data_IF_491298087789
#
_entry.id   IF_491298087789
#
_cell.length_a   1.000
_cell.length_b   1.000
_cell.length_c   1.000
_cell.angle_alpha   90.00
_cell.angle_beta   90.00
_cell.angle_gamma   90.00
#
_symmetry.space_group_name_H-M   'P 1'
#
loop_
_entity.id
_entity.type
_entity.pdbx_description
1 polymer ?
#
# COMPACT_ATOMS: atom_id res chain seq x y z
N UNK A 1 37.90 -1.99 14.81
CA UNK A 1 36.65 -1.52 13.95
C UNK A 1 35.67 -1.13 15.23
N UNK A 2 36.13 -0.14 15.96
CA UNK A 2 34.45 -0.09 16.94
C UNK A 2 33.67 1.02 16.17
N UNK A 3 32.31 0.50 16.61
CA UNK A 3 30.93 1.57 15.70
C UNK A 3 30.93 3.16 16.43
N UNK A 4 30.21 3.76 15.40
CA UNK A 4 30.48 4.89 15.43
C UNK A 4 29.32 5.25 16.62
N UNK A 5 29.24 6.01 17.42
CA UNK A 5 29.19 6.67 18.63
C UNK A 5 27.45 7.53 18.47
N UNK A 6 26.02 6.80 18.87
CA UNK A 6 24.65 7.34 18.67
C UNK A 6 25.53 8.88 19.01
N UNK A 7 24.57 10.24 18.45
CA UNK A 7 24.52 11.49 18.50
C UNK A 7 23.24 11.48 20.02
N UNK A 8 24.32 11.97 21.68
CA UNK A 8 24.18 12.63 22.21
C UNK A 8 22.51 13.29 22.65
N UNK A 9 21.52 12.72 23.32
CA UNK A 9 20.39 13.50 23.19
C UNK A 9 20.74 14.94 24.24
N UNK A 10 20.46 15.99 23.60
CA UNK A 10 20.89 17.18 24.65
C UNK A 10 20.37 17.17 26.00
N UNK A 11 21.08 17.36 26.95
CA UNK A 11 21.30 17.43 28.26
C UNK A 11 20.15 18.49 28.46
N UNK A 12 18.98 18.04 29.78
CA UNK A 12 18.09 19.36 30.33
C UNK A 12 18.85 20.67 30.53
N UNK A 13 18.67 21.31 30.33
CA UNK A 13 19.48 22.77 30.74
C UNK A 13 19.62 22.83 31.90
N UNK A 14 21.02 23.05 32.26
CA UNK A 14 21.37 23.47 33.82
C UNK A 14 20.50 24.56 34.48
N UNK A 15 19.87 24.44 35.69
CA UNK A 15 18.98 25.29 36.64
C UNK A 15 19.43 26.84 36.48
N UNK A 16 21.07 26.95 36.30
CA UNK A 16 21.75 28.13 36.47
C UNK A 16 21.65 28.41 35.10
N UNK A 17 21.32 28.38 33.69
CA UNK A 17 21.51 28.79 32.50
C UNK A 17 20.02 29.11 32.34
N UNK A 18 19.02 28.53 32.92
CA UNK A 18 17.65 28.62 32.99
C UNK A 18 17.35 29.92 33.89
N UNK A 19 18.18 29.98 34.82
CA UNK A 19 17.73 31.23 35.81
C UNK A 19 18.76 32.92 34.99
N UNK A 20 20.11 32.71 34.23
CA UNK A 20 20.25 33.98 33.86
C UNK A 20 19.66 34.01 32.54
N UNK A 21 19.17 33.44 31.70
CA UNK A 21 18.86 33.72 30.18
C UNK A 21 17.34 33.60 30.63
N UNK A 22 16.29 33.73 31.57
CA UNK A 22 15.18 33.24 31.62
C UNK A 22 13.97 33.90 30.60
N UNK A 23 14.39 35.26 29.93
CA UNK A 23 13.57 35.58 29.15
C UNK A 23 13.79 34.39 27.33
N UNK A 24 15.18 34.45 27.28
CA UNK A 24 15.40 33.15 26.28
C UNK A 24 14.39 32.17 26.39
N UNK A 25 14.61 31.07 27.55
CA UNK A 25 14.43 30.40 27.83
C UNK A 25 12.35 30.66 27.67
N UNK A 26 12.13 31.23 28.11
CA UNK A 26 10.56 31.65 27.66
C UNK A 26 10.37 31.89 26.48
N UNK A 27 10.86 32.24 25.47
CA UNK A 27 10.94 32.77 24.31
C UNK A 27 10.88 31.60 23.10
N UNK A 28 11.96 30.40 23.33
CA UNK A 28 12.21 29.27 23.05
C UNK A 28 10.83 28.63 23.55
N UNK A 29 10.54 28.16 24.55
CA UNK A 29 9.28 27.37 25.10
C UNK A 29 8.05 28.13 24.61
N UNK A 30 8.34 29.22 24.27
CA UNK A 30 6.56 30.13 23.67
C UNK A 30 6.18 29.63 22.46
N UNK A 31 7.45 29.78 21.44
CA UNK A 31 8.07 29.06 20.04
C UNK A 31 7.87 27.69 20.15
N UNK A 32 8.15 26.82 20.85
CA UNK A 32 8.27 25.29 21.19
C UNK A 32 6.60 24.73 21.33
N UNK A 33 5.63 25.79 22.23
CA UNK A 33 4.42 25.67 22.00
C UNK A 33 3.31 26.83 22.19
N UNK A 34 3.39 26.78 20.70
CA UNK A 34 2.42 27.91 20.24
C UNK A 34 1.09 27.83 20.64
N UNK A 35 0.05 29.13 20.35
CA UNK A 35 -1.06 28.65 21.47
C UNK A 35 -1.84 28.16 19.88
N UNK A 36 -2.90 26.54 20.19
CA UNK A 36 -3.58 26.06 19.43
C UNK A 36 -4.56 27.26 19.13
N UNK A 37 -4.94 27.82 17.48
CA UNK A 37 -5.82 27.82 17.00
C UNK A 37 -6.95 27.13 16.99
N UNK A 38 -8.36 27.94 17.27
CA UNK A 38 -9.16 26.88 16.09
C UNK A 38 -9.60 26.43 15.37
N UNK A 39 -8.95 27.43 14.36
CA UNK A 39 -8.39 27.10 13.03
C UNK A 39 -7.49 25.82 12.82
N UNK A 40 -7.00 25.46 13.81
CA UNK A 40 -5.76 24.26 13.79
C UNK A 40 -6.35 22.92 14.50
N UNK A 41 -7.94 23.15 14.28
CA UNK A 41 -8.21 22.12 15.30
C UNK A 41 -8.97 21.31 14.36
N UNK A 42 -9.19 20.61 13.62
CA UNK A 42 -9.75 19.61 12.62
C UNK A 42 -11.10 18.93 13.34
N UNK A 43 -11.63 19.41 13.86
CA UNK A 43 -13.03 18.39 14.92
C UNK A 43 -13.29 17.69 13.46
N UNK A 44 -12.97 16.57 13.75
CA UNK A 44 -13.70 15.40 12.48
C UNK A 44 -14.48 14.69 13.23
N UNK A 45 -15.82 14.80 12.68
CA UNK A 45 -16.55 13.88 13.48
C UNK A 45 -16.33 12.12 13.74
N UNK A 46 -16.67 12.03 15.08
CA UNK A 46 -16.21 10.06 14.99
C UNK A 46 -16.71 9.25 14.64
N UNK A 47 -18.17 9.89 13.89
CA UNK A 47 -18.68 8.53 13.24
C UNK A 47 -18.12 8.44 11.40
N UNK A 48 -17.59 9.97 11.19
CA UNK A 48 -17.09 9.64 10.03
C UNK A 48 -15.66 9.32 10.05
N UNK A 49 -14.54 9.09 11.16
CA UNK A 49 -13.51 8.42 11.24
C UNK A 49 -13.57 7.00 11.68
N UNK A 50 -14.62 6.41 12.52
CA UNK A 50 -15.25 4.93 12.60
C UNK A 50 -15.21 4.30 11.14
N UNK A 51 -15.94 5.27 10.34
CA UNK A 51 -16.76 4.64 8.59
C UNK A 51 -15.49 4.96 7.68
N UNK A 52 -14.32 5.82 7.83
CA UNK A 52 -13.30 5.91 7.06
C UNK A 52 -12.16 4.31 7.51
N UNK A 53 -11.93 4.30 8.65
CA UNK A 53 -11.31 3.10 9.61
C UNK A 53 -12.33 1.87 9.23
N UNK A 54 -13.16 1.36 9.10
CA UNK A 54 -13.47 0.28 8.33
C UNK A 54 -13.36 0.06 6.98
N UNK A 55 -13.89 1.21 6.12
CA UNK A 55 -13.95 1.20 5.16
C UNK A 55 -12.50 0.51 4.74
N UNK A 56 -11.42 1.28 4.89
CA UNK A 56 -9.92 1.15 4.87
C UNK A 56 -9.65 -0.39 5.65
N UNK A 57 -9.81 -0.86 6.32
CA UNK A 57 -9.77 -1.95 7.01
C UNK A 57 -10.04 -3.34 6.06
N UNK A 58 -11.53 -3.39 5.65
CA UNK A 58 -12.71 -3.60 5.16
C UNK A 58 -11.62 -3.83 3.27
N UNK A 59 -10.93 -2.93 2.94
CA UNK A 59 -10.23 -2.78 1.55
C UNK A 59 -8.66 -3.82 1.90
N UNK A 60 -8.06 -3.29 2.92
CA UNK A 60 -7.17 -4.23 3.32
C UNK A 60 -7.45 -5.43 3.27
N UNK A 61 -8.33 -6.01 4.04
CA UNK A 61 -8.84 -7.68 4.56
C UNK A 61 -9.03 -7.98 2.80
N UNK A 62 -10.49 -7.65 1.69
CA UNK A 62 -10.13 -8.19 0.76
C UNK A 62 -8.74 -8.45 -0.26
N UNK A 63 -8.13 -7.46 -0.11
CA UNK A 63 -6.50 -7.29 -0.63
C UNK A 63 -5.97 -8.74 -0.22
N UNK A 64 -5.86 -9.34 1.35
CA UNK A 64 -5.27 -9.76 1.52
C UNK A 64 -5.73 -11.31 1.11
N UNK A 65 -7.16 -11.61 1.21
CA UNK A 65 -7.98 -12.58 0.96
C UNK A 65 -7.86 -12.71 -0.22
N UNK A 66 -7.68 -11.66 -1.87
CA UNK A 66 -7.33 -12.20 -3.48
C UNK A 66 -6.17 -12.77 -3.10
N UNK A 67 -5.41 -12.31 -2.31
CA UNK A 67 -3.77 -12.99 -2.46
C UNK A 67 -3.48 -14.03 -1.91
N UNK A 68 -4.42 -14.56 -0.82
CA UNK A 68 -4.11 -15.75 -0.41
C UNK A 68 -5.47 -16.80 -1.15
N UNK A 69 -6.01 -16.51 -1.26
CA UNK A 69 -7.35 -17.35 -2.66
C UNK A 69 -5.83 -17.38 -4.04
N UNK A 70 -5.31 -16.57 -4.54
CA UNK A 70 -4.36 -16.94 -5.59
C UNK A 70 -3.74 -17.82 -4.94
N UNK A 71 -2.81 -17.56 -4.12
CA UNK A 71 -1.47 -18.34 -3.47
C UNK A 71 -2.10 -19.84 -3.22
N UNK A 72 -3.88 -19.73 -2.67
CA UNK A 72 -4.01 -21.24 -2.46
C UNK A 72 -4.45 -22.09 -3.86
N UNK A 73 -4.91 -21.48 -4.78
CA UNK A 73 -5.39 -21.62 -6.07
C UNK A 73 -3.84 -22.00 -7.11
N UNK A 74 -2.74 -21.85 -6.65
CA UNK A 74 -1.59 -21.25 -8.03
C UNK A 74 -1.34 -22.60 -8.66
N UNK A 75 -1.42 -23.80 -7.75
CA UNK A 75 -1.63 -24.96 -8.79
C UNK A 75 -2.65 -25.37 -9.59
N UNK A 76 -3.71 -24.97 -9.62
CA UNK A 76 -5.04 -25.27 -9.94
C UNK A 76 -4.64 -23.70 -11.55
N UNK A 77 -4.41 -22.65 -10.84
CA UNK A 77 -4.15 -21.41 -12.55
C UNK A 77 -2.64 -22.07 -13.10
N UNK A 78 -1.82 -22.80 -12.62
CA UNK A 78 -0.35 -22.98 -13.09
C UNK A 78 -1.42 -24.43 -14.67
N UNK A 79 -2.09 -25.04 -14.03
CA UNK A 79 -2.80 -26.56 -14.97
C UNK A 79 -3.61 -25.63 -16.09
N UNK A 80 -4.28 -24.43 -15.69
CA UNK A 80 -5.53 -24.07 -16.37
C UNK A 80 -4.86 -23.05 -17.57
N UNK A 81 -3.99 -22.14 -17.04
CA UNK A 81 -3.20 -21.00 -17.78
C UNK A 81 -2.13 -21.40 -18.56
N UNK A 82 -1.32 -22.23 -18.01
CA UNK A 82 0.46 -22.54 -18.69
C UNK A 82 0.27 -23.44 -19.91
N UNK A 83 1.24 -23.75 -20.69
CA UNK A 83 1.49 -24.96 -21.16
C UNK A 83 1.37 -26.28 -20.97
N UNK A 84 0.54 -27.45 -21.23
CA UNK A 84 0.85 -28.30 -20.49
C UNK A 84 2.63 -28.99 -20.62
N UNK A 85 2.85 -30.11 -20.21
CA UNK A 85 4.69 -30.67 -20.40
C UNK A 85 4.75 -30.30 -18.82
N UNK A 86 5.03 -29.92 -18.38
CA UNK A 86 5.72 -29.86 -16.59
C UNK A 86 5.21 -29.40 -15.64
N UNK A 87 4.09 -30.35 -14.91
CA UNK A 87 2.93 -29.36 -13.78
C UNK A 87 4.13 -28.66 -12.87
N UNK A 88 5.26 -29.56 -12.37
CA UNK A 88 6.49 -28.20 -11.75
C UNK A 88 6.53 -26.35 -12.37
N UNK A 89 6.90 -26.89 -13.97
CA UNK A 89 7.20 -25.57 -14.41
C UNK A 89 5.58 -24.38 -14.52
N UNK A 90 4.59 -25.37 -14.55
CA UNK A 90 2.83 -25.02 -14.30
C UNK A 90 2.58 -24.08 -13.34
N UNK A 91 3.19 -24.05 -12.15
CA UNK A 91 2.93 -24.02 -10.89
C UNK A 91 4.35 -23.27 -10.23
N UNK A 92 5.57 -23.31 -10.84
CA UNK A 92 6.44 -21.92 -10.43
C UNK A 92 5.86 -20.86 -11.35
N UNK A 93 5.55 -21.02 -12.70
CA UNK A 93 4.63 -20.07 -13.25
C UNK A 93 4.14 -19.25 -12.71
N UNK A 94 2.71 -19.66 -12.14
CA UNK A 94 1.71 -19.26 -11.54
C UNK A 94 2.13 -18.62 -10.48
N UNK A 95 3.38 -19.39 -9.53
CA UNK A 95 4.01 -18.15 -8.42
C UNK A 95 4.74 -16.91 -8.95
N UNK A 96 5.90 -17.34 -9.99
CA UNK A 96 6.25 -16.10 -10.70
C UNK A 96 5.14 -15.23 -11.10
N UNK A 97 4.30 -15.04 -11.84
CA UNK A 97 2.94 -14.06 -11.95
C UNK A 97 2.67 -13.40 -10.71
N UNK A 98 2.27 -14.56 -9.53
CA UNK A 98 2.27 -13.48 -8.03
C UNK A 98 3.31 -12.72 -7.49
N UNK A 99 4.64 -13.46 -8.00
CA UNK A 99 5.37 -12.65 -7.14
C UNK A 99 6.01 -11.35 -8.23
N UNK A 100 6.16 -11.29 -9.54
CA UNK A 100 5.93 -10.10 -10.27
C UNK A 100 4.96 -9.15 -10.15
N UNK A 101 3.79 -9.56 -9.73
CA UNK A 101 2.42 -8.38 -9.07
C UNK A 101 3.32 -7.57 -8.29
N UNK A 102 4.10 -8.64 -7.24
CA UNK A 102 4.68 -7.50 -6.22
C UNK A 102 5.54 -6.34 -6.60
N UNK A 103 6.30 -6.44 -7.89
CA UNK A 103 7.59 -5.84 -8.11
C UNK A 103 6.73 -4.69 -9.05
N UNK A 104 5.25 -4.43 -9.10
CA UNK A 104 4.49 -3.56 -9.87
C UNK A 104 3.87 -2.45 -8.54
N UNK A 105 3.72 -3.15 -7.51
CA UNK A 105 3.36 -2.28 -6.25
C UNK A 105 4.15 -0.61 -6.15
N UNK A 106 5.54 -0.88 -5.92
CA UNK A 106 5.97 0.36 -6.27
C UNK A 106 6.10 0.93 -7.23
N UNK A 107 6.01 0.85 -8.43
CA UNK A 107 5.49 1.76 -9.36
C UNK A 107 3.83 2.05 -9.08
N UNK A 108 3.51 1.39 -8.80
CA UNK A 108 2.04 1.77 -8.52
C UNK A 108 2.06 2.87 -7.51
N UNK A 109 2.64 2.61 -6.19
CA UNK A 109 2.77 3.65 -4.96
C UNK A 109 3.66 5.21 -5.32
N UNK A 110 4.25 4.88 -6.48
CA UNK A 110 4.82 5.94 -7.18
C UNK A 110 4.16 6.82 -7.74
N UNK A 111 3.49 6.38 -8.73
CA UNK A 111 2.35 6.74 -9.63
C UNK A 111 1.13 7.61 -8.87
N UNK A 112 0.36 6.77 -7.81
CA UNK A 112 -0.58 7.07 -6.90
C UNK A 112 -0.46 7.97 -5.89
N UNK A 113 0.95 7.97 -5.35
CA UNK A 113 0.98 8.79 -4.53
C UNK A 113 1.03 10.26 -4.57
N UNK A 114 1.71 10.79 -5.56
CA UNK A 114 1.30 12.38 -5.99
C UNK A 114 0.45 12.46 -6.53
N UNK A 115 -0.59 11.54 -7.21
CA UNK A 115 -1.73 11.90 -7.73
C UNK A 115 -2.66 11.67 -6.97
N UNK A 116 -2.51 11.26 -5.35
CA UNK A 116 -3.77 11.17 -4.11
C UNK A 116 -3.43 12.26 -3.34
N UNK A 117 -2.07 13.29 -3.41
CA UNK A 117 -2.26 14.22 -2.12
C UNK A 117 -2.46 15.66 -3.69
N UNK A 118 -2.90 15.49 -5.04
CA UNK A 118 -3.33 16.34 -5.86
C UNK A 118 -5.02 16.20 -6.27
N UNK A 119 -5.68 15.09 -6.26
CA UNK A 119 -6.65 14.55 -6.43
C UNK A 119 -7.80 14.49 -4.75
N UNK A 120 -7.11 13.88 -4.05
CA UNK A 120 -7.67 13.77 -2.97
C UNK A 120 -7.78 12.14 -2.78
N UNK A 121 -7.17 11.68 -1.70
CA UNK A 121 -6.63 10.52 -1.25
C UNK A 121 -7.93 9.64 -1.03
N UNK A 122 -9.58 9.91 -0.92
CA UNK A 122 -10.43 9.31 -0.93
C UNK A 122 -10.93 8.59 -2.18
N UNK A 123 -10.97 9.66 -3.21
CA UNK A 123 -10.45 9.10 -4.96
C UNK A 123 -9.67 8.17 -5.05
N UNK A 124 -8.62 8.47 -5.11
CA UNK A 124 -7.49 7.32 -5.16
C UNK A 124 -7.93 5.99 -4.61
N UNK A 125 -8.46 5.47 -3.27
CA UNK A 125 -9.11 4.26 -2.77
C UNK A 125 -9.78 4.01 -3.34
N UNK A 126 -11.11 4.74 -3.98
CA UNK A 126 -11.95 4.20 -4.39
C UNK A 126 -12.07 3.81 -6.02
N UNK A 127 -10.78 4.51 -7.09
CA UNK A 127 -10.22 4.01 -8.15
C UNK A 127 -9.77 2.65 -7.67
N UNK A 128 -8.76 2.76 -7.36
CA UNK A 128 -7.77 1.32 -6.57
C UNK A 128 -8.62 0.34 -6.49
N UNK A 129 -9.59 0.51 -5.51
CA UNK A 129 -10.85 -0.39 -5.04
C UNK A 129 -11.48 -1.01 -6.60
N UNK A 130 -11.38 0.01 -7.45
CA UNK A 130 -12.66 -0.34 -8.56
C UNK A 130 -11.70 -1.02 -9.37
N UNK A 131 -10.52 -0.71 -9.60
CA UNK A 131 -9.20 -1.34 -10.85
C UNK A 131 -9.11 -2.41 -10.10
N UNK A 132 -9.21 -3.13 -8.84
CA UNK A 132 -8.62 -4.26 -8.43
C UNK A 132 -9.52 -5.23 -8.78
N UNK A 133 -11.79 -4.88 -8.74
CA UNK A 133 -12.47 -5.31 -9.03
C UNK A 133 -12.57 -5.68 -10.02
N UNK A 134 -12.43 -4.83 -11.05
CA UNK A 134 -12.53 -4.89 -12.40
C UNK A 134 -11.34 -6.22 -13.13
N UNK A 135 -10.26 -5.94 -12.50
CA UNK A 135 -9.00 -7.04 -12.59
C UNK A 135 -9.01 -8.60 -11.92
N UNK A 136 -9.77 -8.50 -11.07
CA UNK A 136 -10.43 -9.94 -10.53
C UNK A 136 -11.57 -10.18 -11.11
N UNK A 137 -12.37 -9.81 -11.68
CA UNK A 137 -13.55 -9.62 -12.36
C UNK A 137 -12.93 -10.37 -14.07
N UNK A 138 -12.02 -9.54 -14.74
CA UNK A 138 -11.48 -10.19 -16.08
C UNK A 138 -10.79 -11.68 -15.78
N UNK A 139 -10.04 -11.48 -14.43
CA UNK A 139 -9.11 -12.70 -14.60
C UNK A 139 -10.07 -14.35 -14.76
N UNK A 140 -11.63 -13.95 -13.70
CA UNK A 140 -12.48 -15.02 -13.60
C UNK A 140 -13.42 -15.37 -15.16
N UNK A 141 -12.65 -14.07 -15.74
CA UNK A 141 -13.73 -14.35 -17.04
C UNK A 141 -12.63 -14.88 -18.29
N UNK A 142 -11.07 -14.88 -18.26
CA UNK A 142 -10.25 -15.65 -18.90
C UNK A 142 -10.35 -16.94 -19.32
N UNK A 143 -10.31 -17.15 -20.78
CA UNK A 143 -10.82 -18.62 -20.37
C UNK A 143 -9.65 -19.77 -20.50
N UNK A 144 -9.42 -20.71 -20.80
CA UNK A 144 -8.28 -21.42 -20.32
C UNK A 144 -7.31 -21.73 -21.67
N UNK A 145 -5.96 -21.93 -21.02
CA UNK A 145 -4.85 -22.32 -22.34
C UNK A 145 -5.64 -23.07 -23.37
N UNK A 146 -6.13 -24.42 -23.21
CA UNK A 146 -6.78 -24.94 -24.03
C UNK A 146 -7.47 -24.53 -25.17
N UNK A 147 -8.39 -22.97 -24.62
CA UNK A 147 -9.43 -22.43 -25.77
C UNK A 147 -8.66 -21.70 -26.44
N UNK A 148 -7.96 -21.24 -25.90
CA UNK A 148 -6.99 -19.26 -26.14
C UNK A 148 -5.57 -19.50 -26.28
N UNK A 149 -4.98 -20.52 -26.18
CA UNK A 149 -3.53 -20.84 -26.05
C UNK A 149 -2.29 -19.79 -25.37
N UNK A 150 -1.59 -19.13 -25.79
CA UNK A 150 -0.44 -17.94 -25.23
C UNK A 150 -1.24 -16.90 -24.74
N UNK A 151 -2.78 -16.67 -25.19
CA UNK A 151 -3.56 -15.39 -24.66
C UNK A 151 -3.69 -15.62 -23.35
N UNK A 152 -3.92 -16.83 -22.56
CA UNK A 152 -5.00 -16.88 -21.69
C UNK A 152 -3.42 -16.77 -20.64
N UNK A 153 -1.98 -17.09 -20.49
CA UNK A 153 -1.22 -16.41 -19.26
C UNK A 153 -0.89 -15.14 -19.46
N UNK A 154 -1.40 -14.46 -20.99
CA UNK A 154 -0.51 -13.65 -20.92
C UNK A 154 -1.77 -12.30 -20.07
N UNK A 155 -2.98 -12.78 -20.28
CA UNK A 155 -4.23 -11.74 -19.98
C UNK A 155 -3.92 -11.92 -18.51
N UNK A 156 -3.75 -13.04 -18.01
CA UNK A 156 -3.54 -13.47 -16.81
C UNK A 156 -2.21 -12.16 -16.06
N UNK A 157 -1.38 -12.51 -16.43
CA UNK A 157 -0.24 -11.59 -16.08
C UNK A 157 -0.89 -9.86 -16.16
N UNK A 158 -1.65 -9.92 -17.01
CA UNK A 158 -1.68 -8.24 -16.95
C UNK A 158 -2.36 -7.82 -15.87
N UNK A 159 -3.84 -8.58 -15.97
CA UNK A 159 -4.48 -8.13 -14.94
C UNK A 159 -3.75 -8.49 -13.56
N UNK A 160 -2.97 -9.48 -13.21
CA UNK A 160 -2.18 -9.55 -12.27
C UNK A 160 -1.48 -8.33 -11.92
N UNK A 161 -0.89 -7.91 -12.83
CA UNK A 161 0.18 -6.40 -12.93
C UNK A 161 -0.69 -5.60 -12.43
N UNK A 162 -2.05 -5.23 -13.20
CA UNK A 162 -2.67 -3.88 -12.43
C UNK A 162 -3.79 -4.08 -11.55
N UNK A 163 -4.32 -5.61 -10.89
CA UNK A 163 -4.47 -5.40 -9.45
C UNK A 163 -2.84 -4.83 -8.62
N UNK A 164 -1.64 -5.54 -8.94
CA UNK A 164 -0.51 -5.22 -7.90
C UNK A 164 -0.37 -3.43 -8.06
N UNK A 165 -0.14 -3.25 -9.49
CA UNK A 165 -0.34 -1.72 -9.77
C UNK A 165 -1.49 -0.53 -9.02
N UNK A 166 -2.78 -1.16 -8.70
CA UNK A 166 -3.51 -0.76 -8.29
C UNK A 166 -3.56 -0.91 -6.41
N UNK A 167 -2.65 -2.43 -6.19
CA UNK A 167 -2.47 -2.08 -4.39
C UNK A 167 -1.25 -1.08 -3.82
N UNK A 168 -0.33 -0.89 -5.13
CA UNK A 168 0.57 0.29 -4.88
C UNK A 168 0.14 1.47 -4.02
N UNK A 169 -0.71 1.89 -4.91
CA UNK A 169 -1.79 3.29 -4.73
C UNK A 169 -2.18 3.28 -3.03
N UNK A 170 -2.02 2.37 -2.31
CA UNK A 170 -3.30 2.45 -1.06
C UNK A 170 -1.89 2.33 0.24
N UNK A 171 -1.05 2.56 -0.27
CA UNK A 171 0.29 2.58 0.96
C UNK A 171 1.29 3.66 0.65
#
# INVERSE_FOLDING_TARGET
MSAPEAPETPAAPAPEAVARHRALFRAIHRRKNPRLRQTDITVTEEAQVKRAVKATALGNAMEWYDFGVYAYLAVIIGKEFFPSGNDTAQTLSSLATFAAAFLVRPIGGMFFGPLGDRVGRKKILALTMIMMSTATLAIGLIPSYASIGVWAPVLLVLCRMVQGFSTGGEY
#
